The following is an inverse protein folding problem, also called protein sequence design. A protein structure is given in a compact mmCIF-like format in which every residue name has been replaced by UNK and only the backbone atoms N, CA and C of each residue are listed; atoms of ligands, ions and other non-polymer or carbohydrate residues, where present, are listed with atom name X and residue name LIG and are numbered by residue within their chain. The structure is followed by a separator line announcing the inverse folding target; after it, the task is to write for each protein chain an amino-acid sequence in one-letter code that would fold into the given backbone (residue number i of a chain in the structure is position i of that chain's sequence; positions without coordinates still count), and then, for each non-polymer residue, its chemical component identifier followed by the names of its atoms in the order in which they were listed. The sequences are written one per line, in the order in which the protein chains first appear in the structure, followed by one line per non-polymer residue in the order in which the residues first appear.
data_IF_129714694748
#
_entry.id   IF_129714694748
#
_cell.length_a   1.000
_cell.length_b   1.000
_cell.length_c   1.000
_cell.angle_alpha   90.00
_cell.angle_beta   90.00
_cell.angle_gamma   90.00
#
_symmetry.space_group_name_H-M   'P 1'
#
loop_
_entity.id
_entity.type
_entity.pdbx_description
1 polymer ?
#
# COMPACT_ATOMS: atom_id res chain seq x y z
N UNK A 1 -4.02 1.38 -0.27
CA UNK A 1 -4.26 1.19 1.45
C UNK A 1 -6.26 1.47 0.83
N UNK A 2 -6.14 2.39 1.10
CA UNK A 2 -7.51 3.21 1.69
C UNK A 2 -8.77 2.39 0.99
N UNK A 3 -9.08 2.32 -0.07
CA UNK A 3 -9.84 1.43 -0.77
C UNK A 3 -9.78 0.32 -1.02
N UNK A 4 -8.94 -0.81 -0.60
CA UNK A 4 -8.52 -2.40 -1.23
C UNK A 4 -7.79 -2.72 -0.03
N UNK A 5 -7.86 -2.21 1.42
CA UNK A 5 -6.68 -3.08 2.66
C UNK A 5 -7.88 -3.09 3.37
N UNK A 6 -7.86 -4.26 4.53
CA UNK A 6 -8.67 -4.44 5.63
C UNK A 6 -7.44 -4.91 6.47
N UNK A 7 -7.52 -4.42 7.41
CA UNK A 7 -6.18 -4.59 8.36
C UNK A 7 -5.84 -5.92 9.20
N UNK A 8 -7.24 -7.12 9.26
CA UNK A 8 -6.98 -8.02 10.39
C UNK A 8 -6.69 -8.99 8.52
N UNK A 9 -6.72 -8.96 7.90
CA UNK A 9 -6.99 -9.82 6.86
C UNK A 9 -5.71 -9.65 5.97
N UNK A 10 -5.41 -8.64 5.60
CA UNK A 10 -4.67 -8.31 4.36
C UNK A 10 -3.41 -7.26 5.19
N UNK A 11 -2.78 -7.71 6.30
CA UNK A 11 -1.77 -7.20 7.22
C UNK A 11 -0.50 -8.14 7.63
N UNK A 12 0.28 -8.34 7.19
CA UNK A 12 1.33 -9.29 7.31
C UNK A 12 2.72 -8.77 8.30
N UNK A 13 2.83 -9.66 9.96
CA UNK A 13 3.59 -8.28 10.56
C UNK A 13 4.59 -9.43 10.70
N UNK A 14 5.78 -9.58 10.41
CA UNK A 14 7.07 -10.43 11.26
C UNK A 14 7.72 -9.54 11.86
N UNK A 15 7.89 -9.71 13.22
CA UNK A 15 8.71 -9.43 14.23
C UNK A 15 10.29 -10.09 14.02
N UNK A 16 10.90 -9.44 14.38
CA UNK A 16 12.50 -9.53 14.93
C UNK A 16 13.42 -9.98 13.84
N UNK A 17 12.92 -9.08 12.65
CA UNK A 17 13.85 -9.51 11.42
C UNK A 17 14.81 -8.09 11.15
N UNK A 18 15.85 -9.10 10.55
CA UNK A 18 16.97 -7.88 10.26
C UNK A 18 16.43 -6.50 9.65
N UNK A 19 16.85 -5.51 10.16
CA UNK A 19 16.68 -4.33 9.55
C UNK A 19 18.07 -3.25 9.47
N UNK A 20 18.00 -1.95 9.21
CA UNK A 20 19.10 -1.07 8.85
C UNK A 20 19.14 -0.52 10.20
N UNK A 21 20.76 -0.79 10.23
CA UNK A 21 21.38 -0.25 11.22
C UNK A 21 21.25 1.28 11.81
N UNK A 22 20.95 1.99 10.97
CA UNK A 22 20.47 3.39 10.71
C UNK A 22 19.11 3.62 11.10
N UNK A 23 17.97 2.85 11.12
CA UNK A 23 17.06 3.13 11.57
C UNK A 23 16.83 3.37 13.30
N UNK A 24 16.69 4.11 13.89
CA UNK A 24 16.34 4.51 14.75
C UNK A 24 15.09 4.32 15.80
N UNK A 25 14.25 3.36 14.93
CA UNK A 25 13.23 2.65 15.28
C UNK A 25 13.14 1.53 15.47
N UNK A 26 14.51 1.05 14.86
CA UNK A 26 15.09 -0.72 15.58
C UNK A 26 15.23 -0.71 16.46
N UNK A 27 15.85 -2.10 17.11
CA UNK A 27 16.58 -2.33 18.60
C UNK A 27 17.65 -1.92 17.95
N UNK A 28 18.42 -1.31 18.37
CA UNK A 28 20.05 -0.76 17.98
C UNK A 28 20.84 -1.45 18.79
N UNK A 29 20.71 -2.43 19.86
CA UNK A 29 21.51 -3.96 20.07
C UNK A 29 21.74 -4.74 19.31
N UNK A 30 20.40 -4.99 18.93
CA UNK A 30 20.07 -6.29 17.59
C UNK A 30 19.74 -6.23 16.75
N UNK A 31 19.86 -4.77 16.13
CA UNK A 31 19.82 -4.65 14.22
C UNK A 31 18.56 -5.15 14.25
N UNK A 32 17.41 -5.50 14.82
CA UNK A 32 16.01 -6.01 14.49
C UNK A 32 15.11 -5.27 14.48
N UNK A 33 14.50 -5.18 13.52
CA UNK A 33 12.67 -4.36 13.54
C UNK A 33 11.73 -5.26 13.13
N UNK A 34 10.62 -4.57 13.06
CA UNK A 34 9.16 -5.05 12.55
C UNK A 34 8.76 -4.85 11.48
N UNK A 35 9.46 -6.36 10.26
CA UNK A 35 8.63 -5.84 8.77
C UNK A 35 7.14 -6.26 8.73
N UNK A 36 6.40 -5.22 7.35
CA UNK A 36 5.26 -4.93 7.66
C UNK A 36 4.84 -5.41 6.12
N UNK A 37 4.18 -6.24 5.98
CA UNK A 37 3.58 -6.44 4.43
C UNK A 37 2.25 -5.82 4.18
N UNK A 38 2.04 -5.00 3.15
CA UNK A 38 0.15 -4.71 3.01
C UNK A 38 0.10 -5.18 2.04
N UNK A 39 -1.01 -6.24 1.45
CA UNK A 39 -1.56 -6.51 0.24
C UNK A 39 -2.55 -5.79 0.00
N UNK A 40 -2.77 -5.17 -1.51
CA UNK A 40 -2.92 -4.19 -1.32
C UNK A 40 -3.29 -4.10 -2.84
N UNK A 41 -4.03 -5.57 -3.18
CA UNK A 41 -3.82 -6.43 -4.63
C UNK A 41 -5.49 -6.28 -4.64
N UNK A 42 -6.18 -6.43 -6.10
CA UNK A 42 -7.79 -7.21 -5.84
C UNK A 42 -8.00 -8.57 -5.53
N UNK A 43 -8.79 -8.78 -4.67
CA UNK A 43 -8.78 -10.12 -4.29
C UNK A 43 -9.83 -10.83 -5.70
N UNK A 44 -8.55 -12.04 -5.87
CA UNK A 44 -8.95 -13.08 -6.84
C UNK A 44 -10.71 -13.87 -7.09
N UNK A 45 -10.62 -13.88 -5.73
CA UNK A 45 -12.52 -14.11 -5.32
C UNK A 45 -13.57 -13.46 -5.83
N UNK A 46 -13.06 -11.64 -6.01
CA UNK A 46 -14.14 -11.03 -6.18
C UNK A 46 -13.82 -10.49 -7.55
N UNK A 47 -15.53 -9.80 -7.92
CA UNK A 47 -14.94 -9.25 -9.41
C UNK A 47 -14.24 -7.73 -9.44
N UNK A 48 -13.24 -8.01 -10.57
CA UNK A 48 -12.22 -7.30 -10.65
C UNK A 48 -13.13 -5.65 -11.06
N UNK A 49 -14.46 -5.71 -11.59
CA UNK A 49 -15.00 -4.13 -12.22
C UNK A 49 -15.61 -3.65 -11.10
N UNK A 50 -15.26 -4.23 -9.74
CA UNK A 50 -16.22 -3.44 -8.52
C UNK A 50 -14.60 -2.12 -7.98
N UNK A 51 -13.70 -2.61 -8.41
CA UNK A 51 -12.14 -1.81 -7.91
C UNK A 51 -11.94 -1.53 -8.62
N UNK A 52 -12.33 -0.84 -10.01
CA UNK A 52 -12.14 -0.07 -11.47
C UNK A 52 -12.04 1.42 -11.31
N UNK A 53 -10.74 1.98 -11.27
CA UNK A 53 -11.37 3.83 -11.34
C UNK A 53 -11.73 3.85 -12.46
N UNK A 54 -13.20 4.74 -12.32
CA UNK A 54 -13.39 5.10 -13.29
C UNK A 54 -13.17 6.10 -14.34
N UNK A 55 -13.60 6.26 -15.85
CA UNK A 55 -12.72 7.15 -16.66
C UNK A 55 -13.45 8.65 -16.25
N UNK A 56 -12.81 9.31 -16.75
CA UNK A 56 -13.52 10.84 -16.51
C UNK A 56 -14.26 10.93 -17.92
N UNK A 57 -15.57 11.25 -17.56
CA UNK A 57 -17.06 11.58 -18.30
C UNK A 57 -16.42 12.41 -19.66
N UNK A 58 -15.09 12.64 -20.16
CA UNK A 58 -14.72 13.53 -21.35
C UNK A 58 -13.78 13.80 -21.30
N UNK A 59 -12.65 13.47 -22.33
CA UNK A 59 -10.88 14.20 -22.55
C UNK A 59 -11.41 15.70 -22.18
N UNK A 60 -10.68 15.40 -21.29
CA UNK A 60 -9.54 17.09 -20.80
C UNK A 60 -8.46 17.11 -21.10
N UNK A 61 -7.94 18.42 -22.04
CA UNK A 61 -6.90 18.73 -22.13
C UNK A 61 -6.42 19.83 -21.38
N UNK A 62 -5.81 19.93 -20.02
CA UNK A 62 -5.82 20.77 -19.03
C UNK A 62 -4.81 22.00 -19.63
N UNK A 63 -4.33 21.92 -20.61
CA UNK A 63 -3.52 22.92 -21.57
C UNK A 63 -4.58 24.33 -22.03
N UNK A 64 -6.20 23.41 -22.39
CA UNK A 64 -7.04 24.39 -22.99
C UNK A 64 -7.27 25.13 -21.85
N UNK A 65 -7.03 25.11 -20.91
CA UNK A 65 -8.20 26.12 -19.32
C UNK A 65 -7.02 26.61 -18.91
N UNK A 66 -5.47 26.84 -18.95
CA UNK A 66 -4.61 27.28 -17.97
C UNK A 66 -4.17 28.22 -18.78
N UNK A 67 -4.22 29.09 -18.28
CA UNK A 67 -3.59 30.94 -19.08
C UNK A 67 -1.60 30.85 -18.74
#
# INVERSE_FOLDING_TARGET
MATRFQGDKDMVVMEKQKGSSLDPSSNLETGETTKIGFDLTIPSDRNPNGFKKLPLPMKLRVEDYLK
#
